data_IF_555937674195
#
_entry.id   IF_555937674195
#
_cell.length_a   1.000
_cell.length_b   1.000
_cell.length_c   1.000
_cell.angle_alpha   90.00
_cell.angle_beta   90.00
_cell.angle_gamma   90.00
#
_symmetry.space_group_name_H-M   'P 1'
#
loop_
_entity.id
_entity.type
_entity.pdbx_description
1 polymer ?
#
# COMPACT_ATOMS: atom_id res chain seq x y z
N UNK A 1 1.23 -1.88 -15.30
CA UNK A 1 -0.13 -2.33 -14.52
C UNK A 1 0.28 -1.06 -13.50
N UNK A 2 1.50 -1.27 -12.72
CA UNK A 2 1.75 -0.45 -11.26
C UNK A 2 2.35 1.13 -12.07
N UNK A 3 3.03 1.47 -13.37
CA UNK A 3 2.68 2.56 -13.36
C UNK A 3 1.34 3.93 -13.36
N UNK A 4 -0.10 3.36 -13.76
CA UNK A 4 -1.42 3.80 -13.44
C UNK A 4 -1.81 3.81 -12.14
N UNK A 5 -0.89 3.56 -11.00
CA UNK A 5 -1.42 3.47 -9.96
C UNK A 5 -0.49 5.26 -9.42
N UNK A 6 -1.49 5.86 -8.99
CA UNK A 6 -0.75 7.45 -8.56
C UNK A 6 -2.04 7.64 -7.42
N UNK A 7 -1.82 7.59 -6.17
CA UNK A 7 -2.59 7.92 -5.37
C UNK A 7 -2.05 8.15 -3.97
N UNK A 8 -2.39 8.93 -2.94
CA UNK A 8 -1.67 9.47 -1.93
C UNK A 8 -1.54 8.20 -0.76
N UNK A 9 -2.56 7.28 -0.80
CA UNK A 9 -2.76 5.83 0.12
C UNK A 9 -2.40 4.99 -0.87
N UNK A 10 -1.74 4.59 -1.86
CA UNK A 10 -0.77 3.78 -2.83
C UNK A 10 0.75 3.69 -2.48
N UNK A 11 1.18 3.36 -2.22
CA UNK A 11 3.04 3.26 -2.66
C UNK A 11 3.24 3.64 -3.93
N UNK A 12 4.10 4.74 -3.96
CA UNK A 12 4.45 4.98 -5.31
C UNK A 12 5.31 3.73 -6.35
N UNK A 13 5.03 3.54 -7.47
CA UNK A 13 5.72 2.44 -7.77
C UNK A 13 6.58 3.61 -8.70
N UNK A 14 8.26 3.45 -8.91
CA UNK A 14 8.91 4.38 -9.77
C UNK A 14 9.37 3.83 -10.65
N UNK A 15 9.80 2.76 -10.65
CA UNK A 15 10.46 2.43 -12.08
C UNK A 15 10.90 0.46 -11.27
N UNK A 16 11.73 0.24 -12.10
CA UNK A 16 12.25 -1.52 -11.70
C UNK A 16 13.68 -1.18 -12.83
N UNK A 17 14.97 -1.37 -12.02
CA UNK A 17 16.02 -1.99 -12.48
C UNK A 17 15.90 -3.68 -13.58
N UNK A 18 15.94 -3.25 -14.67
CA UNK A 18 16.07 -5.09 -14.96
C UNK A 18 17.24 -5.59 -16.06
N UNK A 19 18.42 -4.90 -15.57
CA UNK A 19 19.45 -5.22 -16.18
C UNK A 19 20.35 -5.83 -15.02
N UNK A 20 20.85 -7.76 -15.69
CA UNK A 20 21.61 -8.37 -14.75
C UNK A 20 22.99 -7.64 -14.35
N UNK A 21 23.37 -8.05 -13.16
CA UNK A 21 22.97 -8.93 -11.92
C UNK A 21 22.42 -8.12 -11.15
N UNK A 22 21.44 -6.81 -11.36
CA UNK A 22 20.79 -6.33 -10.24
C UNK A 22 19.69 -6.15 -10.88
N UNK A 23 18.79 -6.93 -10.09
CA UNK A 23 17.37 -6.72 -10.26
C UNK A 23 16.61 -5.68 -9.11
N UNK A 24 15.90 -4.44 -9.19
CA UNK A 24 15.51 -3.99 -8.50
C UNK A 24 14.14 -3.68 -8.92
N UNK A 25 12.91 -3.33 -7.31
CA UNK A 25 12.08 -2.19 -7.81
C UNK A 25 12.24 -0.93 -6.95
N UNK A 26 11.79 -0.28 -7.48
CA UNK A 26 12.51 1.24 -7.16
C UNK A 26 10.87 1.87 -6.63
N UNK A 27 11.02 2.28 -5.49
CA UNK A 27 9.39 2.81 -4.58
C UNK A 27 9.53 3.80 -4.10
N UNK A 28 8.64 4.97 -3.78
CA UNK A 28 8.85 5.94 -2.78
C UNK A 28 9.29 5.37 -1.69
N UNK A 29 10.16 6.18 -1.28
CA UNK A 29 10.68 5.77 0.14
C UNK A 29 9.51 6.20 1.74
N UNK A 30 9.11 5.38 2.52
CA UNK A 30 7.95 5.62 3.03
C UNK A 30 9.25 5.65 4.79
N UNK A 31 8.58 7.11 5.18
CA UNK A 31 9.52 6.81 6.90
C UNK A 31 8.85 6.26 8.22
N UNK A 32 9.73 5.44 8.42
CA UNK A 32 9.04 5.43 9.61
C UNK A 32 8.63 3.29 9.80
N UNK A 33 8.09 2.78 10.41
CA UNK A 33 7.65 1.33 10.72
C UNK A 33 6.35 0.62 9.76
N UNK A 34 6.04 -0.22 9.32
CA UNK A 34 5.58 -0.75 8.28
C UNK A 34 4.16 -0.75 9.84
N UNK A 35 2.98 -1.20 9.47
CA UNK A 35 1.75 -1.28 10.32
C UNK A 35 2.03 -2.46 10.74
N UNK A 36 2.44 -3.57 9.98
CA UNK A 36 2.91 -4.88 10.73
C UNK A 36 3.79 -4.86 11.81
N UNK A 37 4.62 -4.04 11.55
CA UNK A 37 5.46 -3.83 12.93
C UNK A 37 4.80 -3.05 14.10
N UNK A 38 4.31 -2.01 14.23
CA UNK A 38 3.30 -1.70 15.02
C UNK A 38 2.53 -2.72 15.84
N UNK A 39 1.81 -3.08 14.83
CA UNK A 39 0.66 -4.54 15.46
C UNK A 39 1.39 -5.40 16.30
N UNK A 40 2.57 -6.03 15.85
CA UNK A 40 3.46 -7.52 16.14
C UNK A 40 4.31 -6.90 16.67
N UNK A 41 5.08 -6.33 16.70
CA UNK A 41 6.32 -6.17 16.80
C UNK A 41 6.25 -4.97 18.18
N UNK A 42 5.89 -3.51 18.18
CA UNK A 42 6.01 -2.81 18.87
C UNK A 42 4.72 -2.87 19.74
N UNK A 43 3.56 -3.51 19.34
CA UNK A 43 2.37 -3.37 20.09
C UNK A 43 1.83 -1.65 20.37
N UNK A 44 1.69 -1.04 19.24
CA UNK A 44 1.44 0.68 19.95
C UNK A 44 0.27 0.22 20.21
N UNK A 45 -0.19 1.36 20.99
CA UNK A 45 -0.99 1.73 21.27
C UNK A 45 -2.32 2.47 20.81
N UNK A 46 -3.20 2.26 19.52
CA UNK A 46 -4.07 2.79 18.73
C UNK A 46 -5.38 3.49 19.33
N UNK A 47 -5.68 5.04 19.20
CA UNK A 47 -6.64 5.68 19.13
C UNK A 47 -7.48 4.70 19.02
N UNK A 48 -9.26 4.77 19.13
CA UNK A 48 -10.29 4.85 17.92
C UNK A 48 -10.32 5.74 16.55
N UNK A 49 -9.48 6.86 16.73
CA UNK A 49 -8.72 7.89 15.87
C UNK A 49 -7.78 7.51 14.86
N UNK A 50 -6.84 6.91 15.36
CA UNK A 50 -6.06 6.38 14.29
C UNK A 50 -6.75 5.22 13.66
N UNK A 51 -7.56 3.92 14.64
CA UNK A 51 -8.02 3.34 13.42
C UNK A 51 -8.88 3.84 12.23
N UNK A 52 -9.85 4.55 12.72
CA UNK A 52 -10.69 5.05 11.29
C UNK A 52 -9.48 5.81 10.31
N UNK A 53 -8.77 6.58 10.71
CA UNK A 53 -7.75 6.69 10.04
C UNK A 53 -7.53 5.98 9.29
N UNK A 54 -6.87 4.74 9.68
CA UNK A 54 -5.91 3.96 9.00
C UNK A 54 -6.55 3.43 8.06
N UNK A 55 -8.16 2.90 8.44
CA UNK A 55 -9.11 2.08 7.63
C UNK A 55 -9.63 3.24 6.50
N UNK A 56 -9.68 4.66 6.75
CA UNK A 56 -10.20 4.82 5.87
C UNK A 56 -8.96 5.29 4.46
N UNK A 57 -7.82 5.55 4.64
CA UNK A 57 -7.66 5.57 4.00
C UNK A 57 -6.96 4.64 2.97
N UNK A 58 -6.72 3.56 3.91
CA UNK A 58 -7.43 2.06 3.09
C UNK A 58 -8.00 1.83 2.15
N UNK A 59 -9.34 2.52 2.52
CA UNK A 59 -10.62 2.13 1.63
C UNK A 59 -10.71 3.26 0.58
N UNK A 60 -9.64 4.38 0.73
CA UNK A 60 -9.77 5.27 -0.21
C UNK A 60 -8.57 4.53 -1.56
N UNK A 61 -7.63 3.86 -0.84
CA UNK A 61 -6.80 2.91 -2.30
C UNK A 61 -7.63 1.77 -2.96
N UNK A 62 -8.40 1.05 -2.02
CA UNK A 62 -9.15 0.35 -2.65
C UNK A 62 -9.66 0.21 -3.72
N UNK A 63 -10.64 1.60 -3.89
CA UNK A 63 -11.27 2.15 -4.90
C UNK A 63 -10.45 2.67 -6.32
N UNK A 64 -9.17 3.03 -5.96
CA UNK A 64 -8.23 2.87 -6.94
C UNK A 64 -8.43 1.96 -7.82
N UNK A 65 -7.81 0.46 -6.96
CA UNK A 65 -7.33 -0.64 -7.20
C UNK A 65 -8.14 -1.38 -7.88
N UNK A 66 -9.89 -0.85 -7.17
CA UNK A 66 -10.80 -1.80 -8.04
C UNK A 66 -11.17 -1.32 -9.69
N UNK A 67 -10.91 0.37 -9.73
CA UNK A 67 -10.93 0.80 -10.79
C UNK A 67 -10.20 0.72 -12.41
N UNK A 68 -9.09 0.06 -11.83
CA UNK A 68 -7.75 -0.34 -12.67
C UNK A 68 -7.93 -1.70 -12.60
N UNK A 69 -9.04 -2.85 -12.08
CA UNK A 69 -9.32 -4.35 -12.38
C UNK A 69 -7.79 -4.96 -11.78
N UNK A 70 -6.96 -4.24 -11.09
CA UNK A 70 -6.43 -5.14 -10.15
C UNK A 70 -6.94 -5.99 -9.22
N UNK A 71 -7.81 -5.31 -8.27
CA UNK A 71 -8.60 -6.32 -7.74
C UNK A 71 -9.77 -6.74 -8.11
N UNK A 72 -9.48 -8.33 -8.52
CA UNK A 72 -10.69 -8.66 -9.21
C UNK A 72 -11.82 -8.84 -8.20
N UNK A 73 -12.41 -8.35 -8.35
CA UNK A 73 -13.81 -8.66 -7.26
C UNK A 73 -13.92 -9.74 -6.31
N UNK A 74 -13.75 -9.30 -5.28
CA UNK A 74 -14.05 -10.54 -4.11
C UNK A 74 -15.32 -11.34 -4.51
N UNK A 75 -15.35 -11.96 -5.57
CA UNK A 75 -16.14 -12.70 -5.79
C UNK A 75 -16.90 -13.79 -4.44
N UNK A 76 -17.61 -12.83 -3.39
CA UNK A 76 -18.44 -13.61 -2.26
C UNK A 76 -19.47 -14.31 -2.73
N UNK A 77 -18.55 -15.95 -3.50
CA UNK A 77 -19.54 -17.04 -3.43
C UNK A 77 -19.90 -17.24 -2.02
#
# INVERSE_FOLDING_TARGET
>A
MLRKLRHQNILLFMGACIAKPKLAIVTKYCHGATLYEHIYDYKTDFSIVDVVRIVTQFSQATVLLMAIDMILDLDLD
#
